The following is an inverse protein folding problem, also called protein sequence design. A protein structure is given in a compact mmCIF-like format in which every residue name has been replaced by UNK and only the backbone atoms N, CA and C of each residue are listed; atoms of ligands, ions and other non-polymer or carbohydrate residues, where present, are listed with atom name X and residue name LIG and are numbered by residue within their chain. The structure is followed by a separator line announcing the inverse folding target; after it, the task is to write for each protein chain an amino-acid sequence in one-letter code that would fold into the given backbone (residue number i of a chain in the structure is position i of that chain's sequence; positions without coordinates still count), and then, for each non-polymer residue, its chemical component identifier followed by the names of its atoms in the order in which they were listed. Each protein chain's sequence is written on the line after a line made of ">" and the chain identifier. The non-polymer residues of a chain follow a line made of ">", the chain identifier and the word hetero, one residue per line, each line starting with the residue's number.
data_IF_917164359063
#
_entry.id   IF_917164359063
#
_cell.length_a   1.000
_cell.length_b   1.000
_cell.length_c   1.000
_cell.angle_alpha   90.00
_cell.angle_beta   90.00
_cell.angle_gamma   90.00
#
_symmetry.space_group_name_H-M   'P 1'
#
loop_
_entity.id
_entity.type
_entity.pdbx_description
1 polymer ?
#
# COMPACT_ATOMS: atom_id res chain seq x y z
N UNK A 1 0.00 18.56 -39.46
CA UNK A 1 -0.59 19.75 -40.07
C UNK A 1 -0.52 20.61 -38.85
N UNK A 2 0.29 21.63 -38.43
CA UNK A 2 -0.27 23.04 -37.55
C UNK A 2 -1.52 23.56 -37.75
N UNK A 3 -2.11 23.43 -36.65
CA UNK A 3 -3.62 24.25 -36.94
C UNK A 3 -3.68 25.48 -35.68
N UNK A 4 -2.64 25.70 -34.93
CA UNK A 4 -3.00 27.13 -34.31
C UNK A 4 -1.77 27.75 -34.26
N UNK A 5 -1.53 28.82 -34.40
CA UNK A 5 -0.53 30.35 -33.95
C UNK A 5 -0.11 30.51 -33.12
N UNK A 6 -0.69 30.30 -31.95
CA UNK A 6 -0.87 31.52 -30.77
C UNK A 6 -0.10 29.84 -29.61
N UNK A 7 0.01 29.21 -29.62
CA UNK A 7 0.94 27.66 -28.99
C UNK A 7 1.98 28.83 -28.12
N UNK A 8 2.23 29.05 -26.77
CA UNK A 8 3.03 30.31 -26.31
C UNK A 8 4.45 28.51 -26.42
N UNK A 9 5.28 28.65 -27.00
CA UNK A 9 6.37 27.79 -27.00
C UNK A 9 6.71 28.11 -25.53
N UNK A 10 6.58 26.19 -25.23
CA UNK A 10 7.20 25.80 -23.76
C UNK A 10 5.95 24.90 -22.94
N UNK A 11 4.14 25.00 -23.20
CA UNK A 11 3.21 24.75 -21.95
C UNK A 11 3.16 23.72 -21.86
N UNK A 12 3.34 22.67 -22.90
CA UNK A 12 3.18 21.31 -23.46
C UNK A 12 5.20 20.56 -22.87
N UNK A 13 5.95 21.57 -22.85
CA UNK A 13 7.07 21.11 -22.30
C UNK A 13 7.12 21.55 -21.00
N UNK A 14 6.49 22.47 -20.21
CA UNK A 14 6.36 22.55 -18.61
C UNK A 14 5.50 21.65 -18.03
N UNK A 15 4.54 20.85 -19.07
CA UNK A 15 3.95 19.64 -17.90
C UNK A 15 4.95 18.82 -18.15
N UNK A 16 5.29 18.91 -19.27
CA UNK A 16 6.62 17.19 -18.90
C UNK A 16 7.93 17.29 -18.30
N UNK A 17 8.26 18.30 -18.32
CA UNK A 17 9.51 18.76 -18.00
C UNK A 17 9.80 19.59 -16.40
N UNK A 18 8.43 20.30 -16.15
CA UNK A 18 8.72 20.86 -14.88
C UNK A 18 8.80 19.96 -13.46
N UNK A 19 9.55 20.34 -12.65
CA UNK A 19 10.13 19.77 -11.67
C UNK A 19 8.86 19.18 -10.53
N UNK A 20 8.23 19.85 -10.46
CA UNK A 20 6.80 19.57 -9.01
C UNK A 20 6.10 18.73 -9.92
N UNK A 21 5.79 18.78 -11.41
CA UNK A 21 5.31 17.31 -12.11
C UNK A 21 6.03 16.42 -12.46
N UNK A 22 7.12 16.38 -12.42
CA UNK A 22 8.23 15.14 -12.83
C UNK A 22 8.64 14.75 -11.43
N UNK A 23 8.60 15.51 -10.31
CA UNK A 23 8.75 14.64 -9.13
C UNK A 23 7.77 14.22 -8.16
N UNK A 24 6.50 14.53 -9.02
CA UNK A 24 4.87 14.51 -8.70
C UNK A 24 4.59 12.41 -9.86
N UNK A 25 5.23 12.45 -10.66
CA UNK A 25 5.37 10.67 -11.55
C UNK A 25 6.40 9.95 -10.89
N UNK A 26 6.98 10.35 -9.79
CA UNK A 26 7.96 9.40 -8.84
C UNK A 26 7.13 9.58 -7.46
N UNK A 27 5.86 9.60 -7.53
CA UNK A 27 5.05 9.20 -6.60
C UNK A 27 4.41 7.83 -6.36
N UNK A 28 4.47 6.64 -7.18
CA UNK A 28 3.43 5.76 -7.11
C UNK A 28 3.68 5.03 -5.97
N UNK A 29 3.00 4.73 -5.47
CA UNK A 29 1.73 4.18 -4.00
C UNK A 29 2.81 4.93 -2.85
N UNK A 30 1.71 5.12 -2.16
CA UNK A 30 1.48 5.72 -0.47
C UNK A 30 2.28 7.01 -0.24
N UNK A 31 1.91 7.58 -0.48
CA UNK A 31 2.10 9.26 -0.10
C UNK A 31 0.93 9.83 0.99
N UNK A 32 0.70 10.82 1.55
CA UNK A 32 -0.11 11.39 2.59
C UNK A 32 -1.16 12.51 1.35
N UNK A 33 -0.07 13.02 0.37
CA UNK A 33 -0.76 13.43 -0.72
C UNK A 33 -1.47 12.69 -1.80
N UNK A 34 -1.66 11.59 -2.01
CA UNK A 34 -2.08 10.35 -2.68
C UNK A 34 -3.80 10.08 -1.87
N UNK A 35 -3.47 10.51 -0.46
CA UNK A 35 -4.81 10.27 0.41
C UNK A 35 -5.57 11.16 0.54
N UNK A 36 -5.73 11.93 -0.76
CA UNK A 36 -6.58 13.03 -1.22
C UNK A 36 -7.22 13.01 -2.55
N UNK A 37 -8.36 13.37 -2.91
CA UNK A 37 -9.30 12.93 -4.15
C UNK A 37 -8.60 13.94 -4.92
N UNK A 38 -8.35 14.95 -4.68
CA UNK A 38 -7.06 15.85 -5.90
C UNK A 38 -5.95 15.22 -6.34
N UNK A 39 -5.08 14.27 -5.28
CA UNK A 39 -4.00 13.52 -5.71
C UNK A 39 -4.00 12.00 -6.10
N UNK A 40 -5.67 11.55 -6.70
CA UNK A 40 -5.83 10.63 -7.55
C UNK A 40 -6.03 10.97 -8.80
N UNK A 41 -6.84 12.36 -8.89
CA UNK A 41 -7.20 12.73 -10.79
C UNK A 41 -6.18 13.47 -10.82
N UNK A 42 -5.05 13.88 -10.20
CA UNK A 42 -4.18 14.69 -10.71
C UNK A 42 -2.93 13.34 -11.89
N UNK A 43 -2.34 11.67 -11.43
CA UNK A 43 -1.76 11.25 -12.16
C UNK A 43 -2.80 10.81 -13.51
N UNK A 44 -3.51 10.84 -13.38
CA UNK A 44 -4.64 10.39 -14.03
C UNK A 44 -4.40 11.44 -15.45
N UNK A 45 -4.29 12.48 -15.31
CA UNK A 45 -4.25 13.95 -16.12
C UNK A 45 -3.22 13.99 -16.86
N UNK A 46 -2.02 14.00 -15.83
CA UNK A 46 -0.94 13.63 -16.50
C UNK A 46 -0.66 12.54 -17.99
N UNK A 47 -0.98 11.53 -17.09
CA UNK A 47 -0.84 10.32 -18.20
C UNK A 47 -1.64 10.08 -20.03
N UNK A 48 -2.70 11.15 -19.04
CA UNK A 48 -3.48 11.47 -20.58
C UNK A 48 -2.71 12.54 -21.16
N UNK A 49 -2.31 13.60 -20.57
CA UNK A 49 -1.77 14.89 -21.35
C UNK A 49 -0.20 14.23 -21.98
N UNK A 50 0.17 13.37 -21.68
CA UNK A 50 1.58 12.55 -21.73
C UNK A 50 1.35 11.63 -22.88
N UNK A 51 0.42 10.82 -22.70
CA UNK A 51 -0.01 9.60 -24.28
C UNK A 51 -0.91 10.53 -25.36
N UNK A 52 -1.74 11.79 -24.66
CA UNK A 52 -2.12 12.67 -25.68
C UNK A 52 -2.26 14.17 -25.48
N UNK A 53 -1.07 14.70 -26.19
CA UNK A 53 -0.73 16.17 -26.08
C UNK A 53 -1.71 17.06 -26.84
N UNK A 54 -2.35 16.19 -27.71
CA UNK A 54 -3.43 17.30 -28.58
C UNK A 54 -4.62 17.36 -27.65
N UNK A 55 -4.77 17.02 -26.55
CA UNK A 55 -6.09 17.47 -25.57
C UNK A 55 -5.66 18.36 -25.08
N UNK A 56 -4.34 19.39 -24.67
CA UNK A 56 -4.45 20.34 -24.07
C UNK A 56 -4.78 21.37 -25.05
N UNK A 57 -6.05 21.79 -24.45
CA UNK A 57 -6.47 22.98 -25.35
C UNK A 57 -6.19 24.42 -24.73
N UNK A 58 -6.73 25.41 -25.69
CA UNK A 58 -6.61 26.52 -25.06
C UNK A 58 -7.75 27.01 -23.70
N UNK A 59 -8.30 26.45 -23.82
CA UNK A 59 -9.41 26.33 -22.77
C UNK A 59 -8.40 25.67 -20.84
N UNK A 60 -8.24 24.54 -21.15
CA UNK A 60 -7.73 24.13 -20.09
C UNK A 60 -6.37 24.86 -19.97
N UNK A 61 -5.44 25.26 -21.23
CA UNK A 61 -4.41 26.55 -20.79
C UNK A 61 -4.78 27.58 -20.19
N UNK A 62 -5.74 28.40 -20.38
CA UNK A 62 -6.21 29.37 -19.78
C UNK A 62 -6.41 29.35 -18.05
N UNK A 63 -7.32 28.08 -17.44
CA UNK A 63 -7.71 27.78 -16.54
C UNK A 63 -6.15 27.42 -15.74
N UNK A 64 -5.40 27.16 -16.48
CA UNK A 64 -3.82 27.06 -16.08
C UNK A 64 -3.32 28.15 -14.96
N UNK A 65 -3.18 28.72 -16.41
CA UNK A 65 -2.41 30.15 -16.25
C UNK A 65 -3.00 31.02 -14.97
N UNK A 66 -5.00 31.00 -14.78
CA UNK A 66 -5.24 32.00 -13.83
C UNK A 66 -4.83 31.04 -12.54
N UNK A 67 -4.79 29.90 -12.35
CA UNK A 67 -4.94 29.10 -11.33
C UNK A 67 -3.69 28.68 -10.53
N UNK A 68 -2.59 28.31 -11.70
CA UNK A 68 -1.46 28.43 -10.83
C UNK A 68 -1.33 26.64 -10.24
N UNK A 69 -0.10 26.97 -9.31
CA UNK A 69 -0.87 26.25 -8.20
C UNK A 69 -1.37 26.15 -7.32
N UNK A 70 -2.64 26.69 -7.26
CA UNK A 70 -3.71 26.18 -6.98
C UNK A 70 -4.70 24.85 -7.46
N UNK A 71 -4.60 24.89 -8.56
CA UNK A 71 -5.19 24.30 -9.37
C UNK A 71 -4.97 22.31 -8.90
N UNK A 72 -3.34 22.12 -8.64
CA UNK A 72 -2.89 20.71 -8.14
C UNK A 72 -4.01 20.67 -6.51
N UNK A 73 -4.40 21.64 -6.01
CA UNK A 73 -4.98 21.55 -4.41
C UNK A 73 -6.28 21.50 -4.10
N UNK A 74 -7.24 21.56 -5.59
CA UNK A 74 -8.43 22.01 -5.52
C UNK A 74 -8.64 20.15 -6.66
N UNK A 75 -9.58 19.49 -6.40
CA UNK A 75 -10.20 18.16 -6.52
C UNK A 75 -11.06 18.93 -7.84
N UNK A 76 -11.93 19.55 -7.43
CA UNK A 76 -13.07 20.09 -8.52
C UNK A 76 -12.52 20.69 -9.84
N UNK A 77 -11.69 21.03 -9.29
CA UNK A 77 -11.09 21.91 -10.63
C UNK A 77 -10.61 20.93 -11.92
N UNK A 78 -9.62 19.99 -10.99
CA UNK A 78 -9.08 18.98 -11.53
C UNK A 78 -10.28 17.82 -12.55
N UNK A 79 -11.14 17.58 -11.45
CA UNK A 79 -12.12 17.09 -12.47
C UNK A 79 -12.95 17.72 -13.44
N UNK A 80 -12.75 19.05 -13.05
CA UNK A 80 -13.40 19.65 -14.73
C UNK A 80 -12.86 19.60 -15.80
N UNK A 81 -11.47 19.99 -15.29
CA UNK A 81 -10.71 19.24 -16.47
C UNK A 81 -10.56 18.16 -17.18
N UNK A 82 -10.69 16.90 -16.36
CA UNK A 82 -11.04 16.15 -17.05
C UNK A 82 -12.32 15.83 -17.82
N UNK A 83 -13.18 16.38 -17.42
CA UNK A 83 -14.54 16.11 -17.93
C UNK A 83 -14.85 17.23 -19.16
N UNK A 84 -14.28 18.28 -18.95
CA UNK A 84 -13.73 18.96 -20.52
C UNK A 84 -12.77 17.94 -21.92
N UNK A 85 -11.88 17.45 -20.93
CA UNK A 85 -10.82 16.90 -21.99
C UNK A 85 -11.88 15.35 -22.46
N UNK A 86 -12.35 15.01 -21.28
CA UNK A 86 -13.16 13.69 -21.84
C UNK A 86 -13.82 13.65 -22.78
N UNK A 87 -14.66 14.99 -23.36
CA UNK A 87 -15.44 15.62 -24.31
C UNK A 87 -15.56 16.33 -25.42
N UNK A 88 -13.76 15.83 -25.78
CA UNK A 88 -12.81 16.40 -26.45
C UNK A 88 -13.74 14.81 -27.58
N UNK A 89 -13.86 15.45 -28.83
CA UNK A 89 -14.05 14.18 -30.10
C UNK A 89 -12.98 13.89 -30.49
N UNK A 90 -11.37 14.45 -30.35
CA UNK A 90 -10.00 13.67 -30.46
C UNK A 90 -10.03 12.63 -28.95
N UNK A 91 -10.82 13.11 -28.02
CA UNK A 91 -10.21 11.71 -26.64
C UNK A 91 -10.78 10.82 -27.41
N UNK A 92 -9.42 9.47 -27.01
CA UNK A 92 -10.09 8.31 -27.18
C UNK A 92 -10.72 7.11 -26.22
N UNK A 93 -10.72 6.54 -26.04
CA UNK A 93 -11.07 5.64 -24.97
C UNK A 93 -10.54 5.93 -23.66
N UNK A 94 -10.66 6.46 -22.50
CA UNK A 94 -9.86 6.49 -21.15
C UNK A 94 -10.83 5.55 -20.04
N UNK A 95 -9.94 4.87 -19.86
CA UNK A 95 -10.00 4.10 -18.46
C UNK A 95 -9.58 4.23 -17.53
N UNK A 96 -10.22 4.78 -16.58
CA UNK A 96 -9.36 5.23 -14.91
C UNK A 96 -9.33 4.03 -13.99
N UNK A 97 -8.13 3.41 -13.64
CA UNK A 97 -8.37 2.74 -12.45
C UNK A 97 -7.30 3.36 -11.19
N UNK A 98 -8.57 3.47 -10.16
CA UNK A 98 -8.31 4.01 -9.00
C UNK A 98 -8.46 2.39 -7.76
N UNK A 99 -7.48 2.21 -7.60
CA UNK A 99 -7.10 0.96 -6.46
C UNK A 99 -6.95 1.90 -4.96
N UNK A 100 -7.77 0.48 -4.30
CA UNK A 100 -7.88 1.06 -2.72
C UNK A 100 -8.07 2.48 -1.94
N UNK A 101 -9.33 2.55 -2.61
CA UNK A 101 -10.07 4.62 -2.64
C UNK A 101 -10.20 4.01 -1.18
N UNK A 102 -10.77 3.02 -0.76
CA UNK A 102 -10.78 3.11 1.20
C UNK A 102 -9.98 4.22 1.76
N UNK A 103 -8.53 3.55 1.29
CA UNK A 103 -7.14 4.63 1.72
C UNK A 103 -7.11 6.04 1.70
N UNK A 104 -7.89 7.07 0.93
CA UNK A 104 -8.36 7.84 0.40
C UNK A 104 -9.08 8.58 1.62
N UNK A 105 -8.56 9.66 2.25
CA UNK A 105 -9.52 10.34 2.92
C UNK A 105 -10.89 11.43 2.67
N UNK A 106 -10.60 11.96 1.11
CA UNK A 106 -10.98 13.02 0.63
C UNK A 106 -12.05 11.80 -0.24
N UNK A 107 -12.25 10.75 0.07
CA UNK A 107 -13.02 9.74 -0.87
C UNK A 107 -14.71 10.05 -1.19
N UNK A 108 -14.87 10.61 -0.32
CA UNK A 108 -16.77 10.72 -0.70
C UNK A 108 -16.74 12.28 -1.87
N UNK A 109 -15.99 12.95 -1.87
CA UNK A 109 -15.84 14.25 -2.84
C UNK A 109 -15.69 13.16 -4.10
N UNK A 110 -15.01 12.19 -3.88
CA UNK A 110 -14.31 11.70 -5.57
C UNK A 110 -15.61 10.79 -6.12
N UNK A 111 -16.61 9.80 -4.60
CA UNK A 111 -17.56 8.91 -5.13
C UNK A 111 -18.60 9.85 -5.68
N UNK A 112 -18.94 10.68 -4.98
CA UNK A 112 -19.91 11.70 -5.42
C UNK A 112 -20.10 12.49 -6.61
N UNK A 113 -18.24 12.66 -6.92
CA UNK A 113 -18.50 13.23 -8.17
C UNK A 113 -18.41 12.05 -9.03
N UNK A 114 -17.84 10.98 -9.17
CA UNK A 114 -18.24 9.68 -9.85
C UNK A 114 -19.35 9.42 -10.12
N UNK A 115 -20.44 9.13 -9.19
CA UNK A 115 -21.64 9.14 -9.06
C UNK A 115 -22.49 9.82 -9.62
N UNK A 116 -22.17 10.80 -9.59
CA UNK A 116 -22.93 12.04 -10.27
C UNK A 116 -22.44 12.04 -12.23
N UNK A 117 -21.23 11.90 -12.29
CA UNK A 117 -20.79 11.27 -13.65
C UNK A 117 -21.91 10.32 -14.28
N UNK A 118 -22.14 9.58 -12.99
CA UNK A 118 -22.94 8.65 -13.95
C UNK A 118 -24.27 8.12 -13.67
N UNK A 119 -24.86 9.22 -13.27
CA UNK A 119 -26.53 9.80 -12.94
C UNK A 119 -26.75 10.90 -14.30
N UNK A 120 -25.66 11.54 -14.64
CA UNK A 120 -25.82 12.27 -15.19
C UNK A 120 -26.47 12.41 -16.94
N UNK A 121 -26.89 13.08 -17.39
CA UNK A 121 -27.48 13.03 -19.15
C UNK A 121 -25.65 12.78 -20.12
N UNK A 122 -24.61 12.50 -19.30
CA UNK A 122 -23.22 12.44 -20.46
C UNK A 122 -23.08 11.14 -20.90
N UNK A 123 -23.98 11.62 -21.92
CA UNK A 123 -23.46 10.46 -23.08
C UNK A 123 -22.64 9.89 -23.71
N UNK A 124 -21.55 10.63 -23.49
CA UNK A 124 -20.08 10.13 -23.86
C UNK A 124 -19.42 8.79 -22.96
N UNK A 125 -19.60 7.40 -23.36
CA UNK A 125 -19.15 6.52 -22.61
C UNK A 125 -17.55 6.57 -22.74
N UNK A 126 -17.09 7.47 -23.39
CA UNK A 126 -15.55 7.83 -23.51
C UNK A 126 -14.75 7.25 -22.53
N UNK A 127 -15.56 7.89 -21.48
CA UNK A 127 -14.45 8.15 -19.70
C UNK A 127 -15.29 6.61 -19.01
N UNK A 128 -14.43 5.84 -18.47
CA UNK A 128 -14.67 4.77 -17.67
C UNK A 128 -14.45 4.57 -16.03
N UNK A 129 -14.96 4.12 -15.17
CA UNK A 129 -13.99 3.75 -14.16
C UNK A 129 -13.90 2.52 -13.53
N UNK A 130 -12.75 1.89 -13.22
CA UNK A 130 -12.77 0.77 -12.48
C UNK A 130 -12.07 1.18 -11.23
N UNK A 131 -12.97 1.17 -9.73
CA UNK A 131 -12.32 1.29 -8.79
C UNK A 131 -12.46 0.35 -7.52
N UNK A 132 -11.40 -0.21 -7.13
CA UNK A 132 -11.76 -1.34 -6.19
C UNK A 132 -11.33 -0.75 -4.57
N UNK A 133 -12.04 -1.12 -3.49
CA UNK A 133 -11.69 -0.82 -2.67
C UNK A 133 -12.53 -1.76 -1.28
N UNK A 134 -12.01 -2.12 -0.40
CA UNK A 134 -12.27 -2.68 0.86
C UNK A 134 -14.31 -2.72 0.83
N UNK A 135 -14.66 -3.52 1.58
CA UNK A 135 -15.88 -3.84 1.46
C UNK A 135 -16.33 -2.99 2.90
N UNK A 136 -16.11 -1.84 2.95
CA UNK A 136 -16.63 -1.06 4.28
C UNK A 136 -17.94 -0.79 4.09
N UNK A 137 -19.09 -0.79 4.91
CA UNK A 137 -20.28 -0.25 5.25
C UNK A 137 -20.24 0.97 5.00
N UNK A 138 -19.66 2.09 5.03
CA UNK A 138 -19.97 3.56 5.04
C UNK A 138 -20.09 3.39 3.61
N UNK A 139 -18.49 2.84 2.81
CA UNK A 139 -18.35 3.03 1.38
C UNK A 139 -19.20 2.49 0.49
N UNK A 140 -20.29 1.24 1.07
CA UNK A 140 -20.63 0.45 0.21
C UNK A 140 -22.18 1.67 0.23
N UNK A 141 -22.65 2.52 1.26
CA UNK A 141 -23.62 3.13 1.45
C UNK A 141 -23.91 4.19 0.21
N UNK A 142 -22.00 4.58 -0.03
CA UNK A 142 -21.63 5.83 -0.82
C UNK A 142 -21.96 5.31 -2.22
N UNK A 143 -21.97 4.39 -2.45
CA UNK A 143 -22.03 3.40 -3.65
C UNK A 143 -23.70 2.64 -4.10
N UNK A 144 -24.55 2.54 -2.73
CA UNK A 144 -25.57 2.20 -3.07
C UNK A 144 -26.32 2.74 -4.64
N UNK A 145 -26.64 3.87 -4.96
CA UNK A 145 -27.30 3.96 -6.17
C UNK A 145 -27.15 4.08 -7.09
N UNK A 146 -25.38 3.70 -7.77
CA UNK A 146 -24.61 3.19 -8.76
C UNK A 146 -24.73 1.49 -8.91
N UNK A 147 -24.46 0.75 -7.81
CA UNK A 147 -24.87 -0.66 -7.54
C UNK A 147 -25.89 -1.13 -8.40
N UNK A 148 -27.20 -0.23 -8.45
CA UNK A 148 -28.28 -0.43 -9.10
C UNK A 148 -28.12 -0.56 -10.49
N UNK A 149 -27.06 -0.17 -10.89
CA UNK A 149 -27.19 0.43 -12.23
C UNK A 149 -25.75 0.37 -12.82
N UNK A 150 -24.57 -0.16 -12.65
CA UNK A 150 -23.24 -0.90 -13.29
C UNK A 150 -22.97 -2.04 -12.43
N UNK A 151 -22.39 -2.78 -13.04
CA UNK A 151 -21.79 -3.98 -12.34
C UNK A 151 -21.04 -3.85 -11.75
N UNK A 152 -21.59 -4.53 -10.46
CA UNK A 152 -20.36 -4.68 -9.02
C UNK A 152 -19.90 -5.96 -8.43
N UNK A 153 -18.71 -6.24 -9.02
CA UNK A 153 -17.70 -7.81 -8.48
C UNK A 153 -17.43 -7.70 -7.16
N UNK A 154 -18.05 -8.11 -6.48
CA UNK A 154 -17.83 -8.45 -5.20
C UNK A 154 -17.19 -9.55 -4.49
N UNK A 155 -15.88 -9.18 -4.21
CA UNK A 155 -15.65 -10.50 -3.77
C UNK A 155 -15.46 -10.68 -2.39
N UNK A 156 -16.76 -10.87 -2.00
CA UNK A 156 -16.94 -11.00 -0.54
C UNK A 156 -16.25 -12.24 0.23
N UNK A 157 -15.29 -12.27 1.09
CA UNK A 157 -14.92 -13.51 2.35
C UNK A 157 -15.94 -13.79 3.16
N UNK A 158 -17.23 -13.06 3.19
CA UNK A 158 -18.03 -13.43 4.22
C UNK A 158 -19.08 -14.23 4.47
N UNK A 159 -18.83 -15.28 3.82
CA UNK A 159 -19.67 -16.65 3.63
C UNK A 159 -18.91 -17.71 3.50
N UNK A 160 -19.29 -18.97 4.17
CA UNK A 160 -18.48 -20.14 3.84
C UNK A 160 -18.05 -20.49 2.43
N UNK A 161 -19.19 -20.84 1.78
CA UNK A 161 -19.34 -20.65 0.11
C UNK A 161 -18.15 -20.60 -0.55
N UNK A 162 -18.04 -18.60 -0.37
CA UNK A 162 -17.05 -18.14 -0.98
C UNK A 162 -15.34 -18.05 -0.14
N UNK A 163 -15.37 -18.35 0.70
CA UNK A 163 -14.46 -19.30 1.53
C UNK A 163 -13.94 -20.10 1.06
N UNK A 164 -14.25 -21.14 0.98
CA UNK A 164 -13.87 -22.38 0.40
C UNK A 164 -13.91 -22.45 -1.06
N UNK A 165 -14.24 -21.13 -2.45
CA UNK A 165 -13.74 -21.06 -3.34
C UNK A 165 -12.66 -20.38 -3.13
N UNK A 166 -12.52 -19.38 -2.59
CA UNK A 166 -10.98 -18.54 -2.54
C UNK A 166 -9.90 -19.75 -1.95
N UNK A 167 -10.35 -20.56 -0.89
CA UNK A 167 -9.50 -21.72 -0.61
C UNK A 167 -8.91 -22.42 -1.72
N UNK A 168 -10.00 -23.11 -2.16
CA UNK A 168 -9.49 -23.75 -3.54
C UNK A 168 -8.99 -23.23 -4.19
N UNK A 169 -9.38 -22.34 -5.00
CA UNK A 169 -8.20 -21.08 -5.73
C UNK A 169 -6.80 -21.15 -5.28
N UNK A 170 -6.99 -21.13 -4.08
CA UNK A 170 -5.42 -20.69 -3.43
C UNK A 170 -4.76 -21.91 -3.03
N UNK A 171 -5.41 -22.66 -3.57
CA UNK A 171 -4.87 -24.83 -3.35
C UNK A 171 -4.37 -24.65 -4.80
N UNK A 172 -5.13 -23.88 -5.80
CA UNK A 172 -4.35 -24.32 -7.00
C UNK A 172 -3.29 -23.51 -7.85
N UNK A 173 -2.86 -22.71 -7.21
CA UNK A 173 -2.52 -21.39 -7.03
C UNK A 173 -0.99 -22.10 -6.49
N UNK A 174 -1.26 -22.82 -4.96
CA UNK A 174 -0.08 -23.52 -3.93
C UNK A 174 0.20 -24.89 -5.46
N UNK A 175 -0.61 -25.75 -6.08
CA UNK A 175 -0.65 -26.99 -6.77
C UNK A 175 0.63 -26.62 -7.78
N UNK A 176 0.18 -25.50 -8.36
CA UNK A 176 0.87 -24.61 -9.87
C UNK A 176 2.67 -24.40 -8.98
N UNK A 177 2.13 -23.33 -8.30
CA UNK A 177 3.99 -22.84 -7.60
C UNK A 177 4.81 -25.02 -7.23
N UNK A 178 3.83 -25.55 -6.44
CA UNK A 178 4.74 -26.69 -5.72
C UNK A 178 5.77 -27.15 -7.42
N UNK A 179 4.77 -27.06 -8.02
CA UNK A 179 5.24 -27.68 -9.57
C UNK A 179 6.49 -26.99 -9.90
N UNK A 180 6.25 -26.07 -10.28
CA UNK A 180 7.43 -25.26 -10.61
C UNK A 180 8.00 -24.97 -10.14
N UNK A 181 8.33 -24.77 -9.11
CA UNK A 181 9.70 -25.23 -7.38
C UNK A 181 10.16 -26.45 -8.16
N UNK A 182 9.46 -27.58 -8.20
CA UNK A 182 10.09 -29.00 -8.63
C UNK A 182 10.43 -29.00 -9.32
N UNK A 183 9.64 -28.29 -10.54
CA UNK A 183 10.56 -28.67 -12.22
C UNK A 183 12.12 -27.58 -11.76
N UNK A 184 12.31 -26.51 -11.33
CA UNK A 184 13.79 -25.73 -11.09
C UNK A 184 14.63 -26.24 -10.18
N UNK A 185 14.20 -26.90 -8.91
CA UNK A 185 15.09 -28.05 -7.69
C UNK A 185 14.97 -28.85 -8.14
N UNK A 186 14.59 -29.82 -8.99
CA UNK A 186 14.36 -31.31 -9.65
C UNK A 186 13.63 -32.33 -8.38
N UNK A 187 12.50 -31.70 -7.31
CA UNK A 187 11.93 -32.21 -6.74
C UNK A 187 11.33 -33.79 -7.01
N UNK A 188 11.37 -35.03 -5.94
CA UNK A 188 10.91 -35.72 -6.57
C UNK A 188 9.05 -35.74 -6.08
N UNK A 189 8.12 -36.90 -6.61
CA UNK A 189 6.87 -37.12 -6.17
C UNK A 189 6.22 -36.90 -4.89
N UNK A 190 7.16 -37.44 -4.29
CA UNK A 190 6.79 -37.65 -3.17
C UNK A 190 7.09 -36.35 -2.08
N UNK A 191 8.10 -35.60 -2.34
CA UNK A 191 8.41 -34.49 -1.63
C UNK A 191 7.53 -33.52 -1.98
N UNK A 192 7.07 -33.40 -3.32
CA UNK A 192 5.92 -32.49 -3.92
C UNK A 192 4.10 -32.49 -3.30
N UNK A 193 4.09 -33.88 -3.06
CA UNK A 193 2.79 -33.78 -2.35
C UNK A 193 2.86 -33.27 -1.23
N UNK A 194 3.93 -33.65 -0.28
CA UNK A 194 4.13 -33.41 1.34
C UNK A 194 3.91 -31.95 1.25
N UNK A 195 4.62 -31.09 0.45
CA UNK A 195 4.30 -29.63 0.59
C UNK A 195 3.37 -29.03 0.29
N UNK A 196 2.56 -29.57 -0.44
CA UNK A 196 1.55 -29.16 -1.07
C UNK A 196 -0.05 -29.56 0.02
N UNK A 197 0.45 -30.84 0.30
CA UNK A 197 -0.67 -31.53 1.68
C UNK A 197 -0.71 -30.38 3.00
N UNK A 198 0.78 -29.99 2.78
CA UNK A 198 1.03 -28.96 4.40
C UNK A 198 0.76 -27.98 4.48
N UNK A 199 0.95 -26.74 2.82
CA UNK A 199 0.66 -25.71 2.61
C UNK A 199 -0.68 -25.56 2.55
N UNK A 200 -1.85 -26.98 2.55
CA UNK A 200 -3.17 -26.86 1.83
C UNK A 200 -4.09 -27.44 3.18
N UNK A 201 -3.13 -27.50 4.42
CA UNK A 201 -3.53 -28.08 5.89
C UNK A 201 -3.54 -26.67 6.74
N UNK A 202 -3.07 -25.58 5.74
CA UNK A 202 -2.79 -23.80 6.86
C UNK A 202 -4.40 -23.71 6.78
N UNK A 203 -5.22 -23.36 8.12
CA UNK A 203 -6.48 -22.72 8.00
C UNK A 203 -6.13 -21.33 7.83
N UNK A 204 -7.20 -20.43 6.84
CA UNK A 204 -7.33 -19.31 6.64
C UNK A 204 -5.88 -18.61 6.19
N UNK A 205 -5.76 -19.54 5.36
CA UNK A 205 -4.84 -19.10 4.21
C UNK A 205 -4.83 -18.01 3.48
N UNK A 206 -4.02 -16.73 3.05
CA UNK A 206 -4.13 -15.84 1.94
C UNK A 206 -3.31 -15.96 0.88
N UNK A 207 -3.65 -15.48 -0.34
CA UNK A 207 -2.83 -15.61 -1.44
C UNK A 207 -1.16 -15.01 -1.19
N UNK A 208 -0.99 -13.81 -0.03
CA UNK A 208 -0.03 -12.77 0.51
C UNK A 208 0.90 -13.86 0.93
N UNK A 209 0.02 -14.72 2.24
CA UNK A 209 0.98 -15.65 2.75
C UNK A 209 1.50 -16.62 2.20
N UNK A 210 0.73 -16.97 1.18
CA UNK A 210 1.22 -18.44 0.35
C UNK A 210 2.38 -17.92 -0.35
N UNK A 211 2.10 -16.58 -1.70
CA UNK A 211 3.67 -15.67 -1.97
C UNK A 211 4.76 -16.03 -1.12
N UNK A 212 4.41 -15.38 0.01
CA UNK A 212 5.91 -15.42 1.22
C UNK A 212 6.18 -16.09 1.77
N UNK A 213 5.62 -17.49 1.87
CA UNK A 213 5.86 -18.84 2.24
C UNK A 213 6.55 -19.37 0.86
N UNK A 214 6.43 -19.46 0.02
CA UNK A 214 6.81 -19.89 -1.17
C UNK A 214 8.19 -19.23 -1.72
N UNK A 215 8.31 -18.03 -1.76
CA UNK A 215 9.38 -17.44 -1.79
C UNK A 215 10.42 -17.53 -0.76
N UNK A 216 9.97 -17.46 0.32
CA UNK A 216 11.07 -18.17 1.59
C UNK A 216 11.27 -19.72 1.09
N UNK A 217 10.74 -20.62 0.55
CA UNK A 217 10.79 -22.15 0.20
C UNK A 217 11.68 -22.11 -1.10
N UNK A 218 11.80 -21.26 -2.13
CA UNK A 218 12.44 -20.86 -3.46
C UNK A 218 13.77 -20.53 -3.31
N UNK A 219 13.90 -19.60 -1.78
CA UNK A 219 15.19 -19.17 -2.05
C UNK A 219 16.46 -19.58 -0.54
N UNK A 220 15.60 -20.91 -0.36
CA UNK A 220 16.57 -21.48 0.39
C UNK A 220 18.13 -22.52 -0.41
N UNK A 221 18.90 -22.18 0.85
CA UNK A 221 20.34 -23.32 0.05
C UNK A 221 20.24 -24.43 0.69
N UNK A 222 20.23 -24.96 -0.31
CA UNK A 222 20.07 -26.88 -0.45
C UNK A 222 18.92 -27.43 0.23
N UNK A 223 17.93 -27.92 -0.81
CA UNK A 223 16.79 -28.39 -1.15
C UNK A 223 16.67 -30.37 -0.59
N UNK A 224 16.90 -30.69 0.52
CA UNK A 224 17.25 -31.72 0.79
C UNK A 224 15.83 -32.57 1.82
N UNK A 225 15.26 -33.86 1.30
CA UNK A 225 14.21 -34.15 1.99
C UNK A 225 14.50 -33.62 3.97
N UNK A 226 15.78 -33.73 4.21
CA UNK A 226 15.53 -33.38 5.65
C UNK A 226 15.45 -32.02 6.09
N UNK A 227 15.31 -31.33 5.08
CA UNK A 227 15.49 -29.53 4.86
C UNK A 227 14.23 -29.24 4.81
N UNK A 228 13.29 -29.97 3.88
CA UNK A 228 12.40 -29.68 3.53
C UNK A 228 11.01 -30.27 4.69
N UNK A 229 11.17 -31.58 5.54
CA UNK A 229 10.73 -31.77 6.87
C UNK A 229 10.73 -30.73 7.95
N UNK A 230 12.04 -30.12 8.33
CA UNK A 230 12.08 -28.99 8.52
C UNK A 230 11.44 -27.97 8.43
N UNK A 231 11.39 -27.37 7.37
CA UNK A 231 10.65 -26.14 6.79
C UNK A 231 9.15 -26.61 7.11
N UNK A 232 8.85 -27.98 6.67
CA UNK A 232 7.33 -27.65 6.90
C UNK A 232 7.10 -28.25 8.14
N UNK A 233 7.72 -28.68 9.30
CA UNK A 233 7.43 -28.75 11.02
C UNK A 233 7.23 -27.21 11.32
N UNK A 234 8.05 -26.14 10.59
CA UNK A 234 7.76 -24.58 11.01
C UNK A 234 7.45 -23.79 10.02
N UNK A 235 6.36 -24.42 9.28
CA UNK A 235 5.46 -23.37 8.72
C UNK A 235 4.71 -22.44 9.20
N UNK A 236 5.06 -21.03 8.48
CA UNK A 236 4.29 -19.83 9.69
C UNK A 236 2.47 -20.35 9.10
N UNK A 237 2.28 -20.28 10.13
CA UNK A 237 0.51 -20.37 10.40
C UNK A 237 -0.12 -18.94 10.30
N UNK A 238 0.24 -18.01 10.03
CA UNK A 238 -0.03 -16.49 10.03
C UNK A 238 1.01 -15.76 8.45
N UNK A 239 0.21 -14.24 8.09
CA UNK A 239 0.70 -13.67 7.60
C UNK A 239 2.23 -13.45 8.17
N UNK A 240 2.02 -13.23 10.08
CA UNK A 240 3.10 -12.04 10.49
C UNK A 240 4.34 -13.34 11.08
N UNK A 241 4.12 -14.36 11.42
CA UNK A 241 5.22 -15.38 11.41
C UNK A 241 5.85 -15.78 10.08
N UNK A 242 4.58 -15.45 9.16
CA UNK A 242 5.63 -15.58 7.60
C UNK A 242 6.80 -14.48 7.19
N UNK A 243 6.16 -13.20 8.10
CA UNK A 243 7.16 -11.84 7.86
C UNK A 243 8.28 -12.07 9.05
N UNK A 244 8.39 -12.67 9.79
CA UNK A 244 9.34 -12.95 11.05
C UNK A 244 10.44 -13.80 10.53
N UNK A 245 10.06 -15.10 9.68
CA UNK A 245 10.67 -15.83 9.16
C UNK A 245 11.45 -15.39 7.93
N UNK A 246 11.36 -14.58 7.23
CA UNK A 246 11.57 -13.47 6.23
C UNK A 246 12.77 -12.55 7.04
N UNK A 247 12.60 -12.17 8.02
CA UNK A 247 13.33 -11.07 9.19
C UNK A 247 14.81 -11.97 9.66
N UNK A 248 13.99 -13.31 10.00
CA UNK A 248 15.45 -14.47 10.18
C UNK A 248 15.84 -14.98 9.68
N UNK A 249 15.79 -14.35 8.43
CA UNK A 249 16.54 -15.28 7.15
C UNK A 249 17.60 -13.98 7.13
N UNK A 250 17.43 -13.08 7.43
CA UNK A 250 18.75 -11.45 6.78
C UNK A 250 19.66 -11.61 7.63
N UNK A 251 21.06 -11.65 6.86
CA UNK A 251 21.64 -11.45 7.50
C UNK A 251 22.41 -10.89 8.42
N UNK A 252 21.74 -10.01 8.52
CA UNK A 252 21.92 -9.17 9.98
C UNK A 252 20.42 -8.54 10.75
N UNK A 253 19.42 -9.48 11.26
CA UNK A 253 18.42 -9.26 12.07
C UNK A 253 17.93 -8.03 12.34
N UNK A 254 19.38 -7.60 13.22
CA UNK A 254 18.69 -6.53 13.76
C UNK A 254 18.95 -4.95 13.23
N UNK A 255 19.85 -5.39 12.11
CA UNK A 255 20.09 -3.63 11.24
C UNK A 255 18.51 -3.86 10.58
N UNK A 256 18.37 -4.86 9.60
CA UNK A 256 16.86 -4.99 8.79
C UNK A 256 15.80 -4.63 9.82
N UNK A 257 15.37 -4.76 10.71
CA UNK A 257 14.49 -4.37 11.79
C UNK A 257 14.85 -3.15 12.21
N UNK A 258 15.63 -2.46 12.12
CA UNK A 258 15.92 -1.20 12.75
C UNK A 258 15.75 -0.49 11.14
N UNK A 259 15.99 -0.54 10.28
CA UNK A 259 15.84 0.17 9.04
C UNK A 259 14.51 -0.07 8.84
N UNK A 260 13.71 -1.47 8.80
CA UNK A 260 12.32 -1.18 8.59
C UNK A 260 11.48 -0.13 9.58
N UNK A 261 11.98 -0.15 10.34
CA UNK A 261 10.96 0.82 11.70
C UNK A 261 11.52 2.24 11.21
N UNK A 262 12.58 2.51 10.84
CA UNK A 262 12.92 3.68 10.53
C UNK A 262 12.37 4.57 8.81
N UNK A 263 11.53 3.78 8.17
CA UNK A 263 11.65 3.11 7.11
C UNK A 263 9.59 3.65 7.40
N UNK A 264 9.28 2.65 8.51
CA UNK A 264 7.93 2.32 8.66
C UNK A 264 7.25 3.64 9.74
N UNK A 265 8.62 4.12 10.37
CA UNK A 265 8.10 5.84 11.39
C UNK A 265 8.23 6.97 10.40
N UNK A 266 8.82 6.93 8.93
CA UNK A 266 8.88 7.97 7.85
C UNK A 266 7.55 8.93 7.92
N UNK A 267 7.26 9.99 7.63
CA UNK A 267 6.19 10.67 7.00
C UNK A 267 6.32 10.24 5.84
N UNK A 268 7.23 10.62 5.32
CA UNK A 268 7.30 10.29 3.63
C UNK A 268 8.78 8.95 3.29
N UNK A 269 8.21 7.99 2.22
CA UNK A 269 9.26 7.63 1.79
C UNK A 269 10.74 8.75 2.06
N UNK A 270 11.74 7.78 2.28
CA UNK A 270 12.87 8.20 2.36
C UNK A 270 13.29 7.77 0.96
N UNK A 271 14.91 8.82 0.71
CA UNK A 271 15.81 7.98 -0.58
C UNK A 271 17.15 7.52 -0.13
N UNK A 272 17.41 6.77 -0.73
CA UNK A 272 18.23 5.61 -0.33
C UNK A 272 19.26 6.52 0.63
N UNK A 273 20.04 7.31 0.03
CA UNK A 273 20.37 8.26 0.63
C UNK A 273 20.37 9.09 2.25
N UNK A 274 18.92 9.43 1.89
CA UNK A 274 18.55 9.37 3.56
C UNK A 274 18.42 8.62 4.42
N UNK A 275 18.05 7.08 3.81
CA UNK A 275 17.96 6.65 4.91
C UNK A 275 19.51 5.52 5.46
N UNK A 276 20.85 5.49 4.22
CA UNK A 276 21.57 5.56 4.92
C UNK A 276 22.50 6.62 5.14
N UNK A 277 23.02 7.50 5.57
CA UNK A 277 22.38 8.51 6.71
C UNK A 277 21.48 8.08 7.81
N UNK A 278 20.29 8.17 7.91
CA UNK A 278 19.91 7.56 9.72
C UNK A 278 20.07 6.61 10.04
N UNK A 279 20.45 5.54 8.86
CA UNK A 279 21.21 4.44 9.89
C UNK A 279 23.11 4.58 10.27
N UNK A 280 23.76 5.54 9.74
CA UNK A 280 25.14 6.10 9.99
C UNK A 280 24.61 6.99 11.60
N UNK A 281 23.46 7.66 11.43
CA UNK A 281 23.17 8.27 12.56
C UNK A 281 22.96 7.45 13.53
N UNK A 282 22.38 6.46 13.81
CA UNK A 282 22.16 5.24 14.05
C UNK A 282 22.66 4.68 15.35
N UNK A 283 23.85 4.04 14.08
CA UNK A 283 25.10 3.66 14.68
C UNK A 283 25.91 4.75 15.51
N UNK A 284 25.70 5.71 15.15
CA UNK A 284 26.73 6.86 16.07
C UNK A 284 26.03 7.83 17.20
N UNK A 285 25.07 7.26 17.97
CA UNK A 285 24.08 7.78 18.64
C UNK A 285 24.94 8.09 20.60
N UNK A 286 26.13 7.11 19.96
CA UNK A 286 26.66 7.54 21.75
C UNK A 286 27.75 8.50 21.36
N UNK A 287 28.23 8.63 19.94
CA UNK A 287 29.82 9.55 19.98
C UNK A 287 29.31 10.24 18.35
N UNK A 288 28.61 11.27 18.93
CA UNK A 288 28.13 12.09 17.61
C UNK A 288 29.23 13.50 17.40
N UNK A 289 30.49 12.61 16.65
CA UNK A 289 31.22 13.44 15.70
C UNK A 289 31.06 13.44 14.30
N UNK A 290 30.77 14.50 13.57
CA UNK A 290 30.84 14.38 12.25
C UNK A 290 31.53 13.41 11.27
N UNK A 291 32.79 13.16 11.69
CA UNK A 291 34.04 12.14 10.98
C UNK A 291 33.56 10.77 11.27
N UNK A 292 32.71 10.30 12.75
CA UNK A 292 32.18 9.18 12.68
C UNK A 292 31.22 8.74 11.50
N UNK A 293 30.50 9.58 11.66
CA UNK A 293 29.07 9.46 10.74
C UNK A 293 29.76 9.38 9.25
N UNK A 294 30.57 10.27 8.78
CA UNK A 294 31.01 10.08 7.11
C UNK A 294 31.53 9.11 7.08
N UNK A 295 32.43 8.39 7.88
CA UNK A 295 32.86 6.84 7.78
C UNK A 295 32.08 5.50 7.74
N UNK A 296 31.00 5.67 8.45
CA UNK A 296 29.97 4.82 8.24
C UNK A 296 29.15 4.65 6.91
N UNK A 297 28.80 6.24 6.69
CA UNK A 297 28.29 6.65 5.16
C UNK A 297 28.18 5.52 4.16
N UNK A 298 27.59 4.37 3.81
CA UNK A 298 27.21 3.99 2.81
C UNK A 298 27.64 4.64 1.49
N UNK A 299 27.91 4.29 0.54
CA UNK A 299 27.47 4.96 -0.62
C UNK A 299 26.02 4.53 -1.58
N UNK A 300 25.46 5.40 -2.07
CA UNK A 300 23.83 4.97 -2.14
C UNK A 300 23.41 3.24 -3.13
N UNK A 301 24.34 2.89 -4.31
CA UNK A 301 24.92 1.90 -4.75
C UNK A 301 25.33 0.77 -3.78
N UNK A 302 25.89 0.81 -3.08
CA UNK A 302 26.49 -0.09 -2.09
C UNK A 302 25.18 -0.27 -1.15
N UNK A 303 24.50 1.03 -0.75
CA UNK A 303 23.48 0.89 0.30
C UNK A 303 22.29 0.21 -0.51
N UNK A 304 21.93 0.28 -1.42
CA UNK A 304 20.62 0.01 -2.30
C UNK A 304 21.11 -1.96 -2.29
N UNK A 305 22.21 -2.20 -2.45
CA UNK A 305 22.62 -3.95 -2.24
C UNK A 305 22.64 -4.15 -0.94
N UNK A 306 22.92 -3.50 -0.16
CA UNK A 306 22.17 -4.18 1.17
C UNK A 306 21.22 -4.06 1.99
N UNK A 307 20.20 -2.48 0.96
CA UNK A 307 18.96 -2.57 1.71
C UNK A 307 17.94 -3.74 1.35
N UNK A 308 18.47 -4.45 0.08
CA UNK A 308 17.63 -5.49 -0.94
C UNK A 308 18.32 -6.71 -0.21
N UNK A 309 19.20 -7.00 0.10
CA UNK A 309 19.77 -8.23 1.01
C UNK A 309 19.29 -8.71 2.06
N UNK A 310 18.78 -7.14 3.04
CA UNK A 310 18.66 -7.35 4.47
C UNK A 310 16.92 -7.13 4.18
N UNK A 311 16.01 -6.12 3.68
CA UNK A 311 14.83 -6.20 3.83
C UNK A 311 13.70 -6.32 2.31
N UNK A 312 14.80 -6.82 1.13
CA UNK A 312 14.31 -6.65 -0.60
C UNK A 312 12.72 -7.25 -0.18
N UNK A 313 12.52 -8.50 0.83
CA UNK A 313 11.16 -8.91 0.56
C UNK A 313 10.05 -7.96 1.41
N UNK A 314 10.45 -6.90 1.88
CA UNK A 314 9.47 -5.92 2.67
C UNK A 314 9.36 -4.48 2.01
N UNK A 315 10.83 -4.26 0.94
CA UNK A 315 10.71 -3.26 0.37
C UNK A 315 10.88 -3.27 -0.75
N UNK A 316 10.47 -1.71 -1.86
CA UNK A 316 11.07 -1.76 -3.09
C UNK A 316 11.39 -0.29 -3.36
N UNK A 317 12.51 -0.81 -4.21
CA UNK A 317 12.87 1.10 -4.30
C UNK A 317 12.59 1.46 -5.91
N UNK A 318 11.89 2.71 -6.06
CA UNK A 318 11.07 3.42 -7.11
C UNK A 318 11.57 4.62 -6.93
N UNK A 319 12.20 5.32 -8.11
CA UNK A 319 13.19 6.01 -8.47
C UNK A 319 13.96 6.97 -7.33
N UNK A 320 14.67 6.02 -6.39
CA UNK A 320 15.29 6.25 -5.91
C UNK A 320 14.98 5.92 -4.15
N UNK A 321 13.66 5.97 -4.11
CA UNK A 321 12.99 6.25 -3.04
C UNK A 321 12.23 4.91 -2.34
N UNK A 322 12.32 4.47 -1.40
CA UNK A 322 12.23 3.39 -0.56
C UNK A 322 10.59 3.10 -0.19
N UNK A 323 9.74 2.18 -0.62
CA UNK A 323 8.50 1.51 0.09
C UNK A 323 8.24 0.23 0.39
N UNK A 324 7.05 0.20 1.43
CA UNK A 324 6.88 -1.12 2.05
C UNK A 324 6.29 -1.89 0.45
N UNK A 325 6.26 -2.79 0.16
CA UNK A 325 5.67 -3.48 -0.58
C UNK A 325 4.27 -3.45 -0.25
N UNK A 326 4.19 -3.89 1.05
CA UNK A 326 2.66 -3.95 1.55
C UNK A 326 1.99 -3.57 2.71
N UNK A 327 1.27 -3.07 2.65
CA UNK A 327 0.07 -2.27 3.79
C UNK A 327 0.35 -3.44 5.10
N UNK A 328 0.34 -5.11 4.84
CA UNK A 328 -0.03 -5.85 6.12
C UNK A 328 1.78 -5.28 6.77
N UNK A 329 2.37 -5.36 5.69
CA UNK A 329 4.26 -5.10 6.01
C UNK A 329 4.23 -4.27 6.96
N UNK A 330 3.43 -3.16 6.62
CA UNK A 330 3.43 -1.93 7.78
C UNK A 330 3.24 -2.12 8.52
N UNK A 331 1.66 -2.77 8.54
CA UNK A 331 1.05 -3.32 10.27
C UNK A 331 1.86 -4.01 11.12
N UNK A 332 2.32 -5.27 10.53
CA UNK A 332 3.55 -6.09 11.21
C UNK A 332 4.58 -5.11 12.15
N UNK A 333 5.27 -4.27 11.42
CA UNK A 333 6.53 -3.32 11.97
C UNK A 333 5.85 -2.44 12.86
N UNK A 334 4.52 -1.90 12.74
CA UNK A 334 4.22 -1.08 13.61
C UNK A 334 4.22 -1.87 15.05
N UNK A 335 3.25 -2.70 14.84
CA UNK A 335 2.89 -4.29 15.69
C UNK A 335 4.63 -4.29 16.72
N UNK A 336 5.35 -4.80 16.06
CA UNK A 336 7.33 -5.13 15.96
C UNK A 336 7.75 -4.10 17.01
N UNK A 337 7.45 -2.88 16.68
CA UNK A 337 8.22 -1.72 17.27
C UNK A 337 7.75 -1.78 18.25
N UNK A 338 5.89 -1.69 18.63
CA UNK A 338 5.61 -1.53 20.02
C UNK A 338 6.17 -2.59 20.90
N UNK A 339 6.13 -3.76 19.96
CA UNK A 339 6.58 -4.57 21.28
C UNK A 339 8.28 -5.13 21.99
N UNK A 340 8.57 -3.87 20.82
CA UNK A 340 10.00 -4.14 21.22
C UNK A 340 10.30 -3.07 22.20
N UNK A 341 9.69 -1.84 21.74
CA UNK A 341 10.26 -0.86 23.15
C UNK A 341 8.90 -1.20 24.56
N UNK A 342 9.35 -1.70 24.69
CA UNK A 342 9.23 -2.00 26.39
C UNK A 342 9.13 -1.15 27.60
N UNK A 343 9.48 -0.03 26.99
CA UNK A 343 10.08 1.13 27.41
C UNK A 343 9.08 2.20 27.35
N UNK A 344 8.44 2.27 25.99
CA UNK A 344 7.28 2.66 25.61
C UNK A 344 6.10 3.24 26.12
N UNK A 345 5.25 4.15 26.90
CA UNK A 345 3.95 3.98 27.50
C UNK A 345 3.09 3.68 26.53
N UNK A 346 3.03 2.52 26.59
CA UNK A 346 1.72 1.83 25.62
C UNK A 346 0.28 2.41 25.68
N UNK A 347 0.14 3.79 26.53
CA UNK A 347 -1.44 4.43 26.87
C UNK A 347 -0.58 5.89 26.31
N UNK A 348 0.21 5.59 26.12
CA UNK A 348 0.09 7.35 25.41
C UNK A 348 -0.91 8.16 24.49
N UNK A 349 -1.35 9.17 24.57
CA UNK A 349 -2.31 9.71 23.68
C UNK A 349 -1.94 10.46 22.70
N UNK A 350 -2.44 10.44 21.62
CA UNK A 350 -2.31 11.74 20.42
C UNK A 350 -3.49 12.95 20.66
N UNK A 351 -3.23 14.12 20.03
CA UNK A 351 -3.76 15.26 20.08
C UNK A 351 -5.44 15.04 20.37
N UNK A 352 -5.80 14.21 20.19
CA UNK A 352 -7.53 13.71 20.08
C UNK A 352 -7.48 12.78 21.08
N UNK A 353 -6.84 12.72 21.79
CA UNK A 353 -6.69 11.96 23.20
C UNK A 353 -6.82 9.64 23.18
N UNK A 354 -6.32 9.98 21.75
CA UNK A 354 -6.79 7.97 21.20
C UNK A 354 -5.30 7.40 21.66
N UNK A 355 -5.67 6.21 22.09
CA UNK A 355 -4.50 5.65 22.13
C UNK A 355 -4.27 4.70 20.93
N UNK A 356 -2.85 3.46 21.25
CA UNK A 356 -2.88 2.71 19.89
C UNK A 356 -3.79 1.98 20.35
N UNK A 357 -4.44 1.50 21.22
CA UNK A 357 -5.26 0.39 21.22
C UNK A 357 -6.70 1.08 20.49
N UNK A 358 -7.23 2.39 20.73
CA UNK A 358 -8.10 3.10 20.00
C UNK A 358 -7.89 2.87 18.55
N UNK A 359 -6.78 3.47 18.54
CA UNK A 359 -6.27 3.25 16.55
C UNK A 359 -7.02 2.02 16.22
N UNK A 360 -5.96 0.72 17.06
CA UNK A 360 -6.02 -0.33 16.54
C UNK A 360 -7.55 -1.19 16.56
N UNK A 361 -8.55 -0.63 17.95
CA UNK A 361 -10.05 -1.15 17.51
C UNK A 361 -10.57 -0.10 16.43
N UNK A 362 -10.54 0.96 16.17
CA UNK A 362 -11.25 1.82 15.30
C UNK A 362 -10.89 1.81 13.67
N UNK A 363 -9.52 0.61 13.75
CA UNK A 363 -9.53 0.20 12.21
C UNK A 363 -9.35 -0.79 11.95
N UNK A 364 -10.02 -1.90 12.90
CA UNK A 364 -10.15 -2.91 12.97
C UNK A 364 -9.10 -4.20 12.76
N UNK A 365 -7.74 -3.80 13.31
CA UNK A 365 -6.94 -4.33 13.24
C UNK A 365 -6.61 -5.41 14.29
N UNK A 366 -7.28 -6.35 14.19
CA UNK A 366 -7.43 -7.50 15.37
C UNK A 366 -6.04 -8.22 16.20
N UNK A 367 -5.20 -8.82 15.03
CA UNK A 367 -3.78 -9.19 15.22
C UNK A 367 -3.08 -7.93 16.53
N UNK A 368 -3.21 -6.81 15.84
CA UNK A 368 -2.73 -5.66 17.00
C UNK A 368 -3.67 -5.50 18.37
N UNK A 369 -5.04 -5.39 18.14
CA UNK A 369 -5.92 -5.45 19.67
C UNK A 369 -5.30 -6.79 20.31
N UNK A 370 -5.40 -7.73 19.82
CA UNK A 370 -5.12 -9.33 21.03
C UNK A 370 -3.38 -8.75 20.97
N UNK A 371 -2.78 -8.78 20.57
CA UNK A 371 -1.60 -8.46 20.86
C UNK A 371 -1.31 -7.25 22.23
N UNK A 372 -1.76 -5.87 21.92
CA UNK A 372 -2.08 -5.24 22.59
C UNK A 372 -2.42 -5.43 24.20
N UNK A 373 -3.69 -6.78 24.25
CA UNK A 373 -4.21 -6.96 24.92
C UNK A 373 -3.43 -8.12 26.17
N UNK A 374 -2.23 -8.62 25.01
CA UNK A 374 -1.31 -9.56 25.99
C UNK A 374 -0.74 -9.01 27.01
N UNK A 375 -0.03 -7.94 26.49
CA UNK A 375 0.71 -7.03 27.26
C UNK A 375 0.57 -6.49 28.92
N UNK A 376 -0.60 -6.67 28.85
CA UNK A 376 -1.63 -6.64 30.10
C UNK A 376 -1.70 -5.23 30.93
N UNK A 377 -0.60 -4.57 29.96
CA UNK A 377 -0.22 -3.11 30.61
C UNK A 377 -1.34 -1.83 29.78
N UNK A 378 -1.74 -2.07 29.16
CA UNK A 378 -2.44 -1.49 27.97
C UNK A 378 -4.36 -0.88 29.22
N UNK A 379 -4.66 0.19 29.17
CA UNK A 379 -5.70 0.90 29.69
C UNK A 379 -6.94 0.57 28.66
N UNK A 380 -7.85 -0.49 28.87
CA UNK A 380 -8.50 -1.18 27.89
C UNK A 380 -9.72 0.14 27.82
N UNK A 381 -10.01 0.48 28.43
CA UNK A 381 -11.47 1.96 28.40
C UNK A 381 -10.86 3.19 28.87
N UNK A 382 -9.40 3.26 28.05
CA UNK A 382 -9.09 4.60 27.62
C UNK A 382 -9.81 5.50 26.90
N UNK A 383 -10.55 6.54 27.00
CA UNK A 383 -11.57 7.44 26.82
C UNK A 383 -10.61 8.31 25.57
N UNK A 384 -11.04 8.65 24.80
CA UNK A 384 -10.37 10.27 24.06
C UNK A 384 -11.08 10.98 24.24
N UNK A 385 -10.66 12.02 23.60
CA UNK A 385 -11.44 13.58 24.10
C UNK A 385 -13.06 13.74 23.91
N UNK A 386 -13.46 12.76 23.06
CA UNK A 386 -14.80 12.70 22.17
C UNK A 386 -15.71 11.75 23.55
N UNK A 387 -14.64 10.93 24.47
CA UNK A 387 -15.63 10.20 25.37
C UNK A 387 -15.62 8.80 24.99
N UNK A 388 -15.14 8.26 23.98
CA UNK A 388 -14.87 6.94 23.39
C UNK A 388 -13.87 6.25 23.57
N UNK A 389 -14.01 4.94 23.78
CA UNK A 389 -13.46 3.61 24.44
C UNK A 389 -12.94 2.90 23.08
N UNK A 390 -11.47 2.13 23.35
CA UNK A 390 -11.34 1.41 21.89
C UNK A 390 -12.49 0.55 21.70
N UNK A 391 -13.26 -0.17 22.54
CA UNK A 391 -14.82 -1.09 22.23
C UNK A 391 -15.72 -0.08 21.49
N UNK A 392 -16.32 0.99 21.82
CA UNK A 392 -16.63 1.96 21.48
C UNK A 392 -16.30 2.23 20.14
N UNK A 393 -15.20 2.67 19.62
CA UNK A 393 -15.11 2.78 18.44
C UNK A 393 -15.08 1.55 17.56
N UNK A 394 -14.57 0.26 17.61
CA UNK A 394 -14.43 -0.68 17.26
C UNK A 394 -16.24 -1.09 17.25
N UNK A 395 -16.87 -1.10 17.69
CA UNK A 395 -18.82 -1.29 17.44
C UNK A 395 -19.04 -0.24 16.01
N UNK A 396 -18.79 1.18 16.77
CA UNK A 396 -19.31 2.00 15.65
C UNK A 396 -18.58 2.23 14.02
N UNK A 397 -16.96 1.45 13.90
CA UNK A 397 -16.96 1.40 12.67
C UNK A 397 -17.40 -0.52 12.47
N UNK A 398 -17.72 -1.04 12.90
CA UNK A 398 -18.18 -2.41 12.78
C UNK A 398 -17.50 -3.37 12.67
N UNK A 399 -16.39 -3.78 13.12
CA UNK A 399 -15.29 -4.41 13.48
C UNK A 399 -15.73 -5.61 14.33
N UNK A 400 -16.36 -6.42 13.96
CA UNK A 400 -17.19 -7.58 14.80
C UNK A 400 -15.76 -8.84 15.23
N UNK A 401 -14.82 -8.35 14.72
CA UNK A 401 -13.81 -9.70 15.50
C UNK A 401 -12.82 -8.63 16.60
N UNK A 402 -12.69 -7.28 16.72
CA UNK A 402 -12.64 -6.34 17.52
C UNK A 402 -13.30 -6.41 18.60
N UNK A 403 -14.30 -6.46 18.48
CA UNK A 403 -15.36 -6.54 19.90
C UNK A 403 -15.81 -7.47 20.31
#
# INVERSE_FOLDING_TARGET
>A
KNRNNRRVPGTCEWFTTHLKFTNWQQSTNDFPDQRNAAGALSPILHQIFVAQPQLLSDTVLKKLETDGEKLIQSFHKLWDILMSVSAQEEAREIICILDALDECRDRDELIEAVTMFYQGLHRDRKLKFLMTSRPYPHIERLFWKLRTRLPTIHLSGDGEEEVQKISHEIGLVISKRVSDIGKQRSLEEDERNLLEQQLTAVENRTYLWVSLTLDVLENMPGFTKGNIRRVIQHLPTTVESAYERILDRSLDKKKAKVLLHIITAAVRPFSLEELSFAWAIHINLVDTNLTAISDDLEPKERFRETLRDLCGLFVVVIDEKIYLLHQTAKEFLAVVKLLLETKTDINIKDSRGRTPLSWAARDGHEAVVKLLLQTKKVDINSKDSDGWTPLSLAAEYGHEAVV
#
